data_IF_182138196113
#
_entry.id   IF_182138196113
#
_cell.length_a   1.000
_cell.length_b   1.000
_cell.length_c   1.000
_cell.angle_alpha   90.00
_cell.angle_beta   90.00
_cell.angle_gamma   90.00
#
_symmetry.space_group_name_H-M   'P 1'
#
loop_
_entity.id
_entity.type
_entity.pdbx_description
1 polymer ?
#
# COMPACT_ATOMS: atom_id res chain seq x y z
N UNK A 1 1.07 -19.69 14.78
CA UNK A 1 1.66 -20.05 13.87
C UNK A 1 0.41 -19.65 12.55
N UNK A 2 -0.95 -18.88 12.94
CA UNK A 2 -1.95 -18.50 12.16
C UNK A 2 -1.52 -16.84 11.86
N UNK A 3 -1.27 -15.91 13.11
CA UNK A 3 -1.14 -15.06 12.63
C UNK A 3 0.03 -14.37 11.91
N UNK A 4 1.00 -14.71 11.58
CA UNK A 4 1.81 -14.62 10.79
C UNK A 4 1.87 -14.57 9.54
N UNK A 5 1.16 -15.63 9.48
CA UNK A 5 0.45 -16.07 7.86
C UNK A 5 -0.56 -15.55 7.19
N UNK A 6 -1.74 -14.82 8.52
CA UNK A 6 -2.75 -13.73 8.04
C UNK A 6 -1.74 -11.91 7.86
N UNK A 7 -0.71 -11.74 8.19
CA UNK A 7 0.23 -10.40 8.47
C UNK A 7 0.78 -10.71 6.65
N UNK A 8 1.26 -11.83 6.78
CA UNK A 8 1.66 -11.86 5.34
C UNK A 8 0.90 -12.04 4.21
N UNK A 9 -0.19 -12.83 4.48
CA UNK A 9 -1.67 -12.42 3.34
C UNK A 9 -2.03 -10.94 3.50
N UNK A 10 -1.75 -10.40 4.15
CA UNK A 10 -2.66 -9.03 4.27
C UNK A 10 -1.27 -8.00 3.24
N UNK A 11 0.04 -7.98 3.18
CA UNK A 11 0.92 -7.55 2.55
C UNK A 11 1.15 -7.93 1.37
N UNK A 12 0.41 -9.19 0.91
CA UNK A 12 0.74 -9.95 -0.96
C UNK A 12 -1.04 -8.94 -1.31
N UNK A 13 -2.10 -8.70 -0.69
CA UNK A 13 -3.07 -8.82 -1.05
C UNK A 13 -3.79 -7.11 -1.11
N UNK A 14 -2.88 -6.29 -0.04
CA UNK A 14 -3.83 -5.19 0.23
C UNK A 14 -2.94 -4.20 -0.76
N UNK A 15 -3.13 -3.23 -1.31
CA UNK A 15 -2.64 -2.67 -2.05
C UNK A 15 -1.37 -1.59 -1.20
N UNK A 16 -2.58 -1.04 -0.29
CA UNK A 16 -1.97 -0.16 0.93
C UNK A 16 -0.69 -0.87 1.41
N UNK A 17 -1.00 -1.93 1.98
CA UNK A 17 0.69 -2.72 2.82
C UNK A 17 1.65 -3.20 1.79
N UNK A 18 1.43 -3.18 0.59
CA UNK A 18 2.22 -3.64 -0.30
C UNK A 18 3.32 -3.33 -0.35
N UNK A 19 5.02 -3.58 -0.52
CA UNK A 19 5.76 -2.42 -0.76
C UNK A 19 5.78 -2.14 -2.57
N UNK A 20 6.27 -0.31 -2.31
CA UNK A 20 6.22 0.19 -3.53
C UNK A 20 7.04 -0.45 -4.80
N UNK A 21 6.61 -0.58 -5.98
CA UNK A 21 7.12 -0.91 -6.67
C UNK A 21 8.65 -0.26 -7.53
N UNK A 22 8.50 0.98 -6.84
CA UNK A 22 9.92 1.60 -7.52
C UNK A 22 10.85 1.58 -6.53
N UNK A 23 10.33 1.82 -4.85
CA UNK A 23 10.96 1.49 -3.94
C UNK A 23 10.95 0.64 -2.96
N UNK A 24 10.80 -0.32 -2.79
CA UNK A 24 10.99 -1.53 -2.23
C UNK A 24 10.85 -1.08 -0.27
N UNK A 25 11.64 -0.30 -0.35
CA UNK A 25 11.83 -0.39 1.45
C UNK A 25 10.35 0.64 1.97
N UNK A 26 9.74 1.19 1.51
CA UNK A 26 8.84 1.87 1.74
C UNK A 26 7.23 1.15 1.56
N UNK A 27 6.00 0.98 1.81
CA UNK A 27 4.46 0.76 1.52
C UNK A 27 3.59 1.89 0.46
N UNK A 28 2.91 1.18 0.19
CA UNK A 28 2.08 2.18 -0.75
C UNK A 28 1.58 3.20 -0.32
N UNK A 29 0.78 3.14 1.55
CA UNK A 29 0.14 3.90 2.35
C UNK A 29 1.85 4.78 3.02
N UNK A 30 2.85 4.22 3.36
CA UNK A 30 3.77 5.37 4.01
C UNK A 30 4.27 6.64 2.34
N UNK A 31 4.18 5.99 0.97
CA UNK A 31 3.94 6.88 0.04
C UNK A 31 3.16 8.34 -0.16
N UNK A 32 1.99 7.06 -0.07
CA UNK A 32 0.42 8.26 0.22
C UNK A 32 0.97 9.51 1.36
N UNK A 33 1.37 8.82 2.42
CA UNK A 33 1.58 10.05 3.66
C UNK A 33 2.41 10.84 3.08
N UNK A 34 3.59 10.57 2.77
CA UNK A 34 4.88 11.07 2.17
C UNK A 34 4.17 12.30 1.96
N UNK A 35 3.57 12.00 0.60
CA UNK A 35 2.76 12.83 -0.71
C UNK A 35 1.95 13.89 -0.42
N UNK A 36 0.76 13.62 0.47
CA UNK A 36 0.32 14.56 1.45
C UNK A 36 0.52 14.78 1.88
N UNK A 37 1.71 14.86 3.33
CA UNK A 37 2.48 15.71 3.82
C UNK A 37 3.21 16.70 2.75
N UNK A 38 4.15 16.17 2.04
CA UNK A 38 4.57 17.25 1.11
C UNK A 38 3.56 18.25 0.35
N UNK A 39 2.68 17.63 -0.20
CA UNK A 39 1.34 18.50 -0.76
C UNK A 39 0.37 19.76 0.16
N UNK A 40 0.39 19.59 1.67
CA UNK A 40 -0.55 19.77 2.28
C UNK A 40 -2.02 19.72 2.50
N UNK A 41 -2.31 18.39 1.54
CA UNK A 41 -3.53 17.64 1.62
C UNK A 41 -3.72 16.41 1.80
N UNK A 42 -5.08 16.31 2.22
CA UNK A 42 -5.12 14.83 2.69
C UNK A 42 -5.81 14.05 1.46
N UNK A 43 -4.73 13.09 1.35
CA UNK A 43 -5.10 12.02 0.30
C UNK A 43 -5.35 10.69 0.57
N UNK A 44 -5.87 10.32 -0.03
CA UNK A 44 -6.65 8.29 0.81
C UNK A 44 -6.96 7.70 -0.74
N UNK A 45 -6.98 6.93 -0.36
CA UNK A 45 -7.12 5.55 -0.98
C UNK A 45 -8.43 5.07 -0.91
N UNK A 46 -8.93 5.25 -2.70
CA UNK A 46 -10.61 4.99 -2.50
C UNK A 46 -11.17 3.74 -3.41
N UNK A 47 -10.22 3.27 -4.30
CA UNK A 47 -10.84 2.05 -5.28
C UNK A 47 -9.66 1.63 -6.10
N UNK A 48 -9.61 0.58 -6.40
CA UNK A 48 -8.02 0.50 -7.66
C UNK A 48 -9.15 -0.87 -8.08
N UNK A 49 -8.59 -1.01 -9.71
CA UNK A 49 -9.27 -1.64 -10.86
C UNK A 49 -8.16 -2.28 -11.25
N UNK A 50 -7.57 -3.67 -11.43
CA UNK A 50 -7.00 -4.26 -12.24
C UNK A 50 -7.63 -5.62 -13.32
N UNK A 51 -7.18 -5.28 -14.39
CA UNK A 51 -7.49 -6.18 -15.79
C UNK A 51 -6.46 -7.14 -16.07
N UNK A 52 -6.54 -8.34 -16.46
CA UNK A 52 -5.99 -9.04 -16.83
C UNK A 52 -6.38 -10.14 -17.74
N UNK A 53 -6.00 -9.94 -18.88
CA UNK A 53 -6.10 -10.77 -20.17
C UNK A 53 -6.00 -12.05 -19.92
#
# INVERSE_FOLDING_TARGET
MIGGRLNKFLKEICVESQPFVKDPQISVSQLVESTANELGVNINFSTFEKYQF
#
